data_IF_141954630479
#
_entry.id   IF_141954630479
#
_cell.length_a   1.000
_cell.length_b   1.000
_cell.length_c   1.000
_cell.angle_alpha   90.00
_cell.angle_beta   90.00
_cell.angle_gamma   90.00
#
_symmetry.space_group_name_H-M   'P 1'
#
loop_
_entity.id
_entity.type
_entity.pdbx_description
1 polymer ?
#
# COMPACT_ATOMS: atom_id res chain seq x y z
N UNK A 1 -11.07 3.87 -25.30
CA UNK A 1 -10.30 2.94 -23.50
C UNK A 1 -11.37 3.06 -23.16
N UNK A 2 -11.38 2.05 -22.38
CA UNK A 2 -12.48 1.08 -21.19
C UNK A 2 -12.65 1.86 -19.90
N UNK A 3 -13.52 2.42 -19.25
CA UNK A 3 -13.07 2.84 -18.01
C UNK A 3 -12.79 2.04 -16.92
N UNK A 4 -12.39 0.62 -16.69
CA UNK A 4 -11.61 -0.30 -16.16
C UNK A 4 -9.93 -0.02 -16.67
N UNK A 5 -9.78 0.36 -18.00
CA UNK A 5 -8.08 0.70 -18.53
C UNK A 5 -8.32 2.35 -17.76
N UNK A 6 -8.92 3.45 -17.59
CA UNK A 6 -8.74 4.41 -16.93
C UNK A 6 -8.87 4.28 -15.33
N UNK A 7 -9.37 3.42 -14.48
CA UNK A 7 -8.81 3.44 -12.96
C UNK A 7 -7.32 2.60 -13.19
N UNK A 8 -7.19 1.78 -14.32
CA UNK A 8 -5.68 1.19 -13.76
C UNK A 8 -4.93 1.93 -14.46
N UNK A 9 -4.61 3.05 -15.22
CA UNK A 9 -3.75 4.45 -15.30
C UNK A 9 -3.98 5.34 -15.00
N UNK A 10 -5.11 5.61 -13.66
CA UNK A 10 -4.81 6.36 -12.91
C UNK A 10 -4.53 5.96 -11.32
N UNK A 11 -4.65 4.66 -10.90
CA UNK A 11 -4.09 4.51 -9.62
C UNK A 11 -2.66 4.03 -10.14
N UNK A 12 -2.17 4.11 -11.94
CA UNK A 12 -0.68 3.50 -12.13
C UNK A 12 0.13 4.87 -11.94
N UNK A 13 -0.32 6.00 -12.45
CA UNK A 13 0.18 7.45 -12.47
C UNK A 13 0.40 7.99 -10.65
N UNK A 14 -0.86 7.65 -10.12
CA UNK A 14 -1.12 8.13 -8.80
C UNK A 14 -0.05 7.58 -8.08
N UNK A 15 0.48 5.94 -7.71
CA UNK A 15 1.33 6.00 -6.91
C UNK A 15 1.99 5.97 -7.13
N UNK A 16 2.73 6.62 -8.57
CA UNK A 16 4.27 6.67 -9.04
C UNK A 16 4.10 8.20 -8.50
N UNK A 17 3.26 8.88 -8.68
CA UNK A 17 3.42 10.42 -8.32
C UNK A 17 3.50 10.78 -6.28
N UNK A 18 2.91 9.72 -5.60
CA UNK A 18 2.94 9.67 -4.33
C UNK A 18 4.30 9.21 -4.12
N UNK A 19 4.50 8.22 -4.77
CA UNK A 19 5.98 7.34 -4.10
C UNK A 19 7.48 8.48 -4.46
N UNK A 20 7.02 9.27 -5.79
CA UNK A 20 8.13 10.70 -6.34
C UNK A 20 7.74 11.35 -4.95
N UNK A 21 7.08 12.24 -4.32
CA UNK A 21 6.96 12.49 -3.38
C UNK A 21 7.23 12.24 -1.90
N UNK A 22 6.67 10.81 -1.37
CA UNK A 22 7.11 10.40 -0.85
C UNK A 22 9.01 9.95 -0.44
N UNK A 23 9.58 10.44 -1.34
CA UNK A 23 10.88 10.22 -1.83
C UNK A 23 11.65 11.61 -1.58
N UNK A 24 11.19 12.76 -2.34
CA UNK A 24 11.47 14.00 -2.04
C UNK A 24 10.95 14.50 -0.48
N UNK A 25 10.53 13.53 0.32
CA UNK A 25 9.74 14.49 1.70
C UNK A 25 11.03 14.34 2.27
N UNK A 26 11.56 12.53 2.33
CA UNK A 26 12.32 11.85 3.05
C UNK A 26 13.89 11.64 2.76
N UNK A 27 14.33 13.15 2.10
CA UNK A 27 15.15 13.03 1.44
C UNK A 27 16.53 12.93 2.56
N UNK A 28 17.29 12.09 1.90
CA UNK A 28 18.28 11.52 2.88
C UNK A 28 18.15 10.65 3.89
N UNK A 29 16.96 10.64 3.90
CA UNK A 29 16.54 8.98 4.80
C UNK A 29 16.01 7.57 4.03
N UNK A 30 16.01 6.74 4.78
CA UNK A 30 15.72 5.51 4.10
C UNK A 30 14.28 5.16 4.15
N UNK A 31 13.35 5.69 3.49
CA UNK A 31 12.23 5.74 3.02
C UNK A 31 12.41 3.62 2.41
N UNK A 32 11.80 3.34 3.43
CA UNK A 32 11.56 1.21 3.27
C UNK A 32 10.23 0.91 2.90
N UNK A 33 9.10 1.16 3.76
CA UNK A 33 7.69 0.87 3.91
C UNK A 33 6.69 2.09 3.17
N UNK A 34 5.73 1.66 1.98
CA UNK A 34 4.85 2.29 1.88
C UNK A 34 3.71 1.58 2.62
N UNK A 35 2.60 2.61 2.64
CA UNK A 35 0.92 2.05 3.08
C UNK A 35 0.33 2.79 1.93
N UNK A 36 -0.61 1.79 1.46
CA UNK A 36 -1.95 2.21 0.47
C UNK A 36 -3.00 1.75 1.78
N UNK A 37 -3.44 3.33 2.27
CA UNK A 37 -4.88 3.45 3.32
C UNK A 37 -6.23 3.31 2.67
N UNK A 38 -7.03 2.00 2.40
CA UNK A 38 -8.27 2.10 2.11
C UNK A 38 -9.13 2.05 3.43
N UNK A 39 -10.40 2.31 2.95
CA UNK A 39 -11.94 2.70 3.82
C UNK A 39 -12.68 1.43 3.22
N UNK A 40 -13.84 1.59 4.05
CA UNK A 40 -14.92 0.13 3.43
C UNK A 40 -15.57 0.99 2.28
N UNK A 41 -15.69 1.92 2.22
CA UNK A 41 -16.09 2.59 1.14
C UNK A 41 -15.60 2.73 -0.27
N UNK A 42 -15.30 2.61 -1.43
CA UNK A 42 -14.86 2.62 -2.42
C UNK A 42 -14.76 4.14 -2.96
N UNK A 43 -13.99 5.03 -2.31
CA UNK A 43 -13.54 6.20 -2.47
C UNK A 43 -12.36 6.43 -2.47
N UNK A 44 -11.10 5.34 -2.90
CA UNK A 44 -10.12 6.00 -3.01
C UNK A 44 -8.96 5.48 -2.00
N UNK A 45 -7.75 5.71 -1.77
CA UNK A 45 -6.71 5.22 -0.75
C UNK A 45 -5.98 6.46 -0.54
N UNK A 46 -5.46 6.45 0.57
CA UNK A 46 -4.41 7.41 1.35
C UNK A 46 -2.65 6.92 1.00
N UNK A 47 -1.90 7.55 0.45
CA UNK A 47 -0.58 6.84 0.60
C UNK A 47 0.36 7.32 1.61
N UNK A 48 0.89 6.70 2.33
CA UNK A 48 2.01 7.32 3.40
C UNK A 48 2.89 6.58 3.45
N UNK A 49 4.30 6.83 4.16
CA UNK A 49 5.66 6.56 4.15
C UNK A 49 6.13 6.07 5.71
N UNK A 50 6.60 4.92 5.64
CA UNK A 50 7.48 4.90 6.63
C UNK A 50 8.98 4.86 6.32
N UNK A 51 9.86 5.59 6.79
CA UNK A 51 11.30 5.51 6.85
C UNK A 51 12.07 4.54 7.75
N UNK A 52 12.75 4.03 7.76
CA UNK A 52 13.89 2.61 9.03
C UNK A 52 14.39 3.99 9.92
N UNK A 53 14.48 4.91 9.76
CA UNK A 53 14.71 6.40 10.98
C UNK A 53 13.47 6.17 11.84
N UNK A 54 12.39 6.40 11.32
CA UNK A 54 11.16 6.37 12.24
C UNK A 54 10.70 4.97 12.49
N UNK A 55 10.89 3.89 12.01
CA UNK A 55 10.45 3.07 12.07
C UNK A 55 11.28 2.27 13.42
N UNK A 56 12.67 2.58 13.88
CA UNK A 56 13.51 2.44 14.67
C UNK A 56 13.07 2.82 16.24
N UNK A 57 11.70 3.83 16.32
CA UNK A 57 12.08 4.42 16.85
C UNK A 57 10.07 4.44 17.48
N UNK A 58 9.47 3.63 17.10
CA UNK A 58 8.05 3.64 16.91
C UNK A 58 7.65 1.87 17.39
N UNK A 59 6.44 2.27 18.26
CA UNK A 59 6.36 0.87 19.21
C UNK A 59 6.04 -0.20 18.29
N UNK A 60 6.82 -1.35 18.65
CA UNK A 60 6.74 -2.67 17.87
C UNK A 60 5.22 -2.85 17.56
N UNK A 61 4.19 -2.75 18.47
CA UNK A 61 2.92 -2.71 18.40
C UNK A 61 2.36 -1.96 17.28
N UNK A 62 2.26 -0.62 17.60
CA UNK A 62 1.26 0.47 16.58
C UNK A 62 2.60 0.69 15.24
N UNK A 63 3.79 0.08 15.22
CA UNK A 63 4.43 0.51 14.04
C UNK A 63 3.50 -0.53 12.14
N UNK A 64 2.76 -1.29 12.57
CA UNK A 64 1.93 -1.61 11.65
C UNK A 64 0.58 -1.57 11.43
N UNK A 65 0.14 -0.69 12.67
CA UNK A 65 -1.15 0.31 11.98
C UNK A 65 -0.62 1.63 10.80
N UNK A 66 -1.08 1.44 9.88
CA UNK A 66 -0.68 2.48 8.82
C UNK A 66 -1.10 3.75 9.06
N UNK A 67 -2.41 3.74 9.11
CA UNK A 67 -2.96 5.03 9.56
C UNK A 67 -2.44 6.01 10.37
N UNK A 68 -1.66 5.29 11.52
CA UNK A 68 -1.15 5.82 12.82
C UNK A 68 1.12 6.94 11.59
N UNK A 69 0.72 6.34 10.77
CA UNK A 69 2.39 7.03 10.16
C UNK A 69 2.16 8.52 9.64
N UNK A 70 3.33 9.04 10.33
CA UNK A 70 3.61 10.19 10.11
C UNK A 70 3.46 11.40 8.51
N UNK A 71 3.98 10.26 7.76
CA UNK A 71 4.77 11.08 6.35
C UNK A 71 3.72 10.56 5.66
N UNK A 72 2.96 11.29 4.62
CA UNK A 72 1.70 11.39 3.96
C UNK A 72 1.74 12.32 2.61
N UNK A 73 1.93 11.05 1.37
CA UNK A 73 1.56 11.84 0.08
C UNK A 73 0.38 12.95 0.20
N UNK A 74 1.20 13.88 -1.13
CA UNK A 74 -0.53 14.67 -1.26
C UNK A 74 -2.03 14.14 -1.78
N UNK A 75 -2.94 14.33 -0.46
CA UNK A 75 -4.18 13.47 -1.73
C UNK A 75 -4.63 14.03 -2.73
N UNK A 76 -4.81 13.66 -3.56
CA UNK A 76 -5.72 13.75 -4.91
C UNK A 76 -7.29 12.74 -5.10
N UNK A 77 -8.33 13.48 -6.05
CA UNK A 77 -9.06 12.96 -5.89
C UNK A 77 -9.40 12.07 -7.63
N UNK A 78 -8.16 11.57 -8.00
CA UNK A 78 -8.47 10.83 -9.07
C UNK A 78 -8.82 9.96 -9.44
N UNK A 79 -8.08 8.97 -8.48
CA UNK A 79 -8.81 7.37 -8.27
C UNK A 79 -10.41 7.13 -7.90
N UNK A 80 -10.41 8.15 -6.60
CA UNK A 80 -12.08 8.54 -6.35
C UNK A 80 -12.63 8.77 -7.26
N UNK A 81 -12.54 9.80 -8.86
CA UNK A 81 -13.50 10.32 -9.55
C UNK A 81 -13.34 8.73 -10.57
N UNK A 82 -12.45 7.80 -10.50
CA UNK A 82 -12.67 6.86 -11.67
C UNK A 82 -13.48 5.57 -10.94
N UNK A 83 -13.34 5.52 -9.58
CA UNK A 83 -14.46 4.57 -8.77
C UNK A 83 -15.68 5.10 -8.65
N UNK A 84 -15.73 6.22 -8.69
CA UNK A 84 -17.22 7.11 -8.47
C UNK A 84 -18.00 6.90 -10.13
N UNK A 85 -17.14 6.95 -11.09
CA UNK A 85 -18.07 6.57 -12.55
C UNK A 85 -18.25 5.18 -13.24
N UNK A 86 -17.45 4.09 -12.32
CA UNK A 86 -17.85 2.44 -12.20
C UNK A 86 -18.92 2.41 -11.43
N UNK A 87 -19.08 3.19 -10.27
CA UNK A 87 -19.83 2.59 -9.12
C UNK A 87 -21.61 3.37 -9.55
N UNK A 88 -21.65 4.71 -10.28
CA UNK A 88 -22.63 4.84 -10.95
C UNK A 88 -22.72 4.26 -12.31
N UNK A 89 -22.19 3.98 -12.35
CA UNK A 89 -22.13 2.53 -14.00
C UNK A 89 -23.28 1.17 -13.24
N UNK A 90 -23.03 1.11 -12.10
CA UNK A 90 -23.85 0.12 -11.56
C UNK A 90 -25.77 0.24 -11.63
N UNK A 91 -26.06 1.44 -11.66
CA UNK A 91 -27.12 2.26 -11.75
C UNK A 91 -27.83 2.43 -10.17
N UNK A 92 -28.92 2.89 -10.06
CA UNK A 92 -29.41 3.27 -8.76
C UNK A 92 -29.87 1.87 -7.82
N UNK A 93 -30.21 0.77 -8.73
CA UNK A 93 -30.90 -0.33 -8.51
C UNK A 93 -29.94 -1.84 -8.30
N UNK A 94 -28.72 -1.35 -8.17
CA UNK A 94 -27.33 -2.35 -8.04
C UNK A 94 -27.83 -2.96 -7.05
N UNK A 95 -27.25 -4.60 -7.09
CA UNK A 95 -27.08 -5.82 -6.10
C UNK A 95 -25.77 -5.70 -5.34
N UNK A 96 -25.82 -5.92 -4.30
CA UNK A 96 -25.23 -6.46 -3.72
C UNK A 96 -23.61 -7.04 -3.75
N UNK A 97 -24.01 -7.93 -4.82
CA UNK A 97 -23.04 -8.74 -5.45
C UNK A 97 -22.55 -8.27 -6.58
N UNK A 98 -22.83 -7.27 -7.00
CA UNK A 98 -22.57 -6.16 -8.51
C UNK A 98 -21.55 -5.38 -7.17
N UNK A 99 -21.72 -4.52 -6.13
CA UNK A 99 -20.89 -3.70 -5.75
C UNK A 99 -19.47 -4.70 -4.76
N UNK A 100 -20.13 -5.68 -4.30
CA UNK A 100 -18.78 -6.88 -4.07
C UNK A 100 -17.83 -6.83 -5.32
N UNK A 101 -17.80 -7.47 -6.57
CA UNK A 101 -17.56 -7.45 -7.68
C UNK A 101 -16.52 -6.22 -8.00
N UNK A 102 -17.80 -4.86 -7.99
CA UNK A 102 -16.49 -3.57 -7.78
C UNK A 102 -15.35 -3.35 -7.00
N UNK A 103 -15.90 -3.79 -5.35
CA UNK A 103 -14.44 -3.85 -4.58
C UNK A 103 -13.74 -5.09 -4.84
N UNK A 104 -13.99 -5.75 -5.54
CA UNK A 104 -12.95 -6.68 -5.65
C UNK A 104 -12.17 -6.61 -7.13
N UNK A 105 -12.59 -6.05 -8.16
CA UNK A 105 -12.14 -5.26 -9.37
C UNK A 105 -11.25 -4.29 -8.93
N UNK A 106 -11.46 -3.17 -8.39
CA UNK A 106 -10.51 -1.97 -7.34
C UNK A 106 -9.36 -2.56 -6.60
N UNK A 107 -9.57 -3.98 -5.61
CA UNK A 107 -8.48 -4.25 -4.99
C UNK A 107 -7.49 -4.72 -6.05
N UNK A 108 -7.83 -5.77 -7.14
CA UNK A 108 -7.14 -6.11 -7.65
C UNK A 108 -6.30 -5.27 -8.72
N UNK A 109 -7.04 -4.24 -9.28
CA UNK A 109 -6.35 -3.69 -10.01
C UNK A 109 -5.29 -2.46 -9.27
N UNK A 110 -5.32 -2.71 -8.03
CA UNK A 110 -3.86 -1.97 -7.17
C UNK A 110 -3.37 -2.93 -6.93
N UNK A 111 -3.46 -4.49 -7.07
CA UNK A 111 -2.61 -5.11 -6.73
C UNK A 111 -1.73 -5.21 -7.96
N UNK A 112 -2.79 -5.32 -9.05
CA UNK A 112 -1.65 -5.39 -10.78
C UNK A 112 -1.04 -4.29 -10.87
N UNK A 113 -1.77 -3.34 -10.71
CA UNK A 113 -0.42 -1.92 -10.68
C UNK A 113 0.78 -1.90 -10.22
N UNK A 114 0.69 -2.28 -8.73
CA UNK A 114 1.88 -2.38 -8.26
C UNK A 114 3.04 -3.47 -8.40
N UNK A 115 2.29 -4.66 -8.58
CA UNK A 115 2.81 -5.94 -9.59
C UNK A 115 3.97 -5.39 -10.76
N UNK A 116 3.08 -4.21 -11.43
CA UNK A 116 3.69 -4.24 -12.46
C UNK A 116 4.91 -3.03 -12.61
N UNK A 117 4.33 -2.02 -11.51
CA UNK A 117 5.17 -0.89 -11.22
C UNK A 117 6.44 -1.73 -10.77
N UNK A 118 6.65 -2.79 -9.84
CA UNK A 118 7.67 -3.43 -9.26
C UNK A 118 8.78 -4.30 -10.33
N UNK A 119 7.95 -5.03 -11.45
CA UNK A 119 8.39 -5.64 -12.40
C UNK A 119 9.33 -4.22 -13.51
N UNK A 120 8.69 -3.42 -13.67
CA UNK A 120 9.62 -2.30 -14.22
C UNK A 120 10.69 -1.78 -13.87
N UNK A 121 10.86 -2.31 -11.84
CA UNK A 121 11.98 -1.60 -11.06
C UNK A 121 11.61 -0.06 -10.42
N UNK A 122 10.23 0.64 -10.75
CA UNK A 122 9.68 2.36 -9.93
C UNK A 122 9.62 1.77 -8.71
N UNK A 123 9.66 0.71 -8.00
CA UNK A 123 9.46 0.52 -6.31
C UNK A 123 10.20 0.68 -5.54
N UNK A 124 11.50 1.19 -6.03
CA UNK A 124 12.72 1.32 -5.57
C UNK A 124 13.13 2.42 -4.62
N UNK A 125 13.73 2.90 -3.54
CA UNK A 125 13.79 3.86 -2.56
C UNK A 125 14.87 4.40 -3.23
N UNK A 126 15.56 6.06 -2.62
CA UNK A 126 16.87 6.07 -3.27
C UNK A 126 18.28 4.99 -3.22
N UNK A 127 18.48 4.64 -2.54
CA UNK A 127 19.32 3.75 -2.10
C UNK A 127 19.34 2.82 -2.92
N UNK A 128 18.44 2.04 -4.09
CA UNK A 128 18.27 1.54 -4.62
C UNK A 128 17.47 0.11 -3.98
N UNK A 129 17.25 0.29 -3.11
CA UNK A 129 16.15 -0.92 -2.27
C UNK A 129 15.34 -0.84 -2.68
N UNK A 130 14.56 -2.16 -2.82
CA UNK A 130 12.92 -2.79 -3.48
C UNK A 130 12.51 -1.90 -1.80
N UNK A 131 11.07 -0.95 -2.28
CA UNK A 131 10.51 -0.74 -0.81
C UNK A 131 9.06 -1.95 -0.54
N UNK A 132 8.58 -2.12 0.83
CA UNK A 132 7.67 -2.76 0.90
C UNK A 132 6.71 -2.10 1.33
N UNK A 133 5.31 -3.06 0.27
CA UNK A 133 3.66 -2.37 0.27
C UNK A 133 2.68 -3.10 1.16
N UNK A 134 1.99 -2.27 1.82
CA UNK A 134 1.14 -2.75 2.83
C UNK A 134 -0.57 -2.12 2.35
N UNK A 135 -0.99 -2.98 2.05
CA UNK A 135 -2.53 -2.08 2.06
C UNK A 135 -3.14 -2.77 3.14
N UNK A 136 -3.45 -1.99 3.90
CA UNK A 136 -4.35 -2.50 5.20
C UNK A 136 -5.96 -1.13 5.17
N UNK A 137 -6.92 -1.69 5.44
CA UNK A 137 -8.48 -0.97 5.54
C UNK A 137 -8.17 -0.29 7.19
N UNK A 138 -8.12 1.31 7.08
CA UNK A 138 -8.64 2.13 8.33
C UNK A 138 -9.12 1.81 9.59
N UNK A 139 -10.17 1.12 8.95
CA UNK A 139 -11.43 0.34 9.97
C UNK A 139 -11.61 -1.09 10.34
N UNK A 140 -10.43 -1.77 9.53
CA UNK A 140 -10.47 -2.91 10.00
C UNK A 140 -11.82 -3.85 9.04
N UNK A 141 -12.15 -2.92 8.17
CA UNK A 141 -12.98 -3.80 7.48
C UNK A 141 -13.02 -5.20 6.74
N UNK A 142 -11.82 -5.22 6.36
CA UNK A 142 -11.22 -6.85 5.53
C UNK A 142 -9.91 -7.14 5.94
N UNK A 143 -9.48 -7.66 6.95
CA UNK A 143 -7.82 -8.06 7.89
C UNK A 143 -7.23 -9.22 6.97
N UNK A 144 -8.01 -9.85 6.34
CA UNK A 144 -7.22 -10.75 5.48
C UNK A 144 -7.15 -10.19 4.57
N UNK A 145 -7.33 -9.12 4.14
CA UNK A 145 -6.86 -8.30 2.55
C UNK A 145 -5.34 -8.04 2.48
N UNK A 146 -4.68 -7.60 3.92
CA UNK A 146 -3.47 -6.90 4.22
C UNK A 146 -2.76 -8.35 4.06
N UNK A 147 -3.27 -9.80 4.47
CA UNK A 147 -2.18 -10.46 4.38
C UNK A 147 -2.09 -11.36 3.15
N UNK A 148 -3.64 -11.20 2.65
CA UNK A 148 -3.44 -12.28 0.86
C UNK A 148 -3.25 -10.91 -0.07
N UNK A 149 -3.24 -9.74 0.10
CA UNK A 149 -2.71 -8.82 -1.19
C UNK A 149 -0.83 -8.52 -0.54
N UNK A 150 -0.45 -8.65 0.33
CA UNK A 150 1.20 -8.52 0.68
C UNK A 150 1.79 -9.66 0.04
N UNK A 151 1.78 -10.95 0.07
CA UNK A 151 2.03 -11.85 -0.74
C UNK A 151 2.20 -11.59 -2.19
N UNK A 152 0.78 -10.96 -2.42
CA UNK A 152 1.12 -11.20 -4.46
C UNK A 152 1.83 -9.87 -4.83
N UNK A 153 1.72 -9.06 -3.92
CA UNK A 153 2.59 -7.19 -4.11
C UNK A 153 4.19 -7.81 -3.64
N UNK A 154 4.26 -8.43 -2.78
CA UNK A 154 6.21 -8.07 -2.14
C UNK A 154 6.62 -9.30 -2.47
N UNK A 155 8.03 -8.79 -2.81
CA UNK A 155 8.92 -10.11 -2.51
C UNK A 155 9.28 -11.35 -1.61
N UNK A 156 8.85 -12.75 -1.79
CA UNK A 156 8.42 -13.76 -1.65
C UNK A 156 9.26 -13.94 -0.31
N UNK A 157 10.50 -13.51 -0.25
CA UNK A 157 11.32 -13.80 1.24
C UNK A 157 10.83 -12.83 2.33
N UNK A 158 9.88 -11.96 1.89
CA UNK A 158 9.41 -11.11 3.12
C UNK A 158 8.04 -11.20 3.55
N UNK A 159 7.22 -12.26 3.06
CA UNK A 159 6.03 -13.26 3.51
C UNK A 159 6.22 -13.99 4.32
N UNK A 160 6.87 -14.55 4.58
CA UNK A 160 7.33 -15.39 6.21
C UNK A 160 7.36 -14.76 7.24
N UNK A 161 7.87 -13.65 6.96
CA UNK A 161 8.53 -12.04 8.07
C UNK A 161 7.18 -11.34 8.36
N UNK A 162 6.75 -11.22 7.33
CA UNK A 162 5.07 -10.45 7.64
C UNK A 162 3.84 -10.36 7.75
N UNK A 163 4.18 -12.52 8.00
CA UNK A 163 2.94 -13.11 8.60
C UNK A 163 3.20 -13.08 10.55
N UNK A 164 4.48 -12.91 10.53
CA UNK A 164 4.77 -12.91 11.75
C UNK A 164 5.65 -11.55 12.10
N UNK A 165 4.98 -10.59 12.09
CA UNK A 165 5.03 -8.88 12.51
C UNK A 165 4.69 -8.74 13.80
N UNK A 166 3.55 -9.00 14.15
CA UNK A 166 3.63 -9.19 16.16
C UNK A 166 3.70 -9.82 16.61
N UNK A 167 4.90 -11.14 16.23
CA UNK A 167 5.77 -11.95 17.48
C UNK A 167 7.13 -11.32 18.02
N UNK A 168 7.18 -11.59 19.44
CA UNK A 168 8.25 -11.02 19.97
C UNK A 168 9.79 -11.95 19.29
N UNK A 169 9.58 -12.63 18.46
CA UNK A 169 10.76 -13.60 18.42
C UNK A 169 11.94 -12.76 17.17
N UNK A 170 13.00 -12.30 18.47
CA UNK A 170 14.11 -11.87 17.43
C UNK A 170 14.09 -12.77 16.09
N UNK A 171 14.32 -11.75 15.00
CA UNK A 171 15.07 -12.05 13.64
C UNK A 171 13.84 -12.84 12.89
N UNK A 172 12.45 -13.40 13.27
CA UNK A 172 11.60 -14.28 12.93
C UNK A 172 10.45 -13.71 12.42
N UNK A 173 10.65 -12.10 12.36
CA UNK A 173 9.82 -11.31 11.98
C UNK A 173 10.04 -10.18 11.11
N UNK A 174 9.37 -9.27 10.08
CA UNK A 174 9.45 -8.40 9.53
C UNK A 174 10.11 -7.39 10.56
N UNK A 175 9.78 -6.76 11.94
CA UNK A 175 10.02 -5.57 12.59
C UNK A 175 11.84 -5.68 12.67
N UNK A 176 12.08 -6.89 12.78
CA UNK A 176 13.38 -6.99 13.82
C UNK A 176 14.09 -7.30 12.53
N UNK A 177 13.86 -7.62 11.37
CA UNK A 177 14.69 -7.76 9.77
C UNK A 177 15.36 -6.28 9.51
N UNK A 178 13.86 -5.69 9.49
CA UNK A 178 14.14 -4.01 9.36
C UNK A 178 14.88 -3.67 10.04
N UNK A 179 14.44 -3.51 11.57
CA UNK A 179 16.00 -2.98 12.30
C UNK A 179 17.18 -3.44 11.89
N UNK A 180 17.33 -4.83 11.93
CA UNK A 180 19.17 -5.19 11.61
C UNK A 180 19.21 -4.60 10.52
N UNK A 181 18.21 -4.48 9.12
CA UNK A 181 19.00 -3.76 8.02
C UNK A 181 19.31 -2.03 8.64
N UNK A 182 18.46 -1.21 9.42
CA UNK A 182 19.09 -0.43 9.66
C UNK A 182 20.23 0.51 10.42
N UNK A 183 20.39 -0.69 11.22
CA UNK A 183 21.96 -1.01 12.12
C UNK A 183 22.79 -1.18 11.00
N UNK A 184 23.00 -1.57 9.98
CA UNK A 184 23.93 -1.76 8.96
C UNK A 184 23.93 -0.95 8.24
N UNK A 185 23.15 0.27 7.98
CA UNK A 185 23.52 1.57 7.30
C UNK A 185 24.12 2.99 7.53
#
# INVERSE_FOLDING_TARGET
MTEKTNLYLTIYQDIQDACSELKQETLGQHLQIIGLVLVEDLCGYFVVGMTLEEFSQFDQELVWFISEWSIEASHNNHVHQQIQRLYEQLGEEYTEEQYIELRQHYQNTIIQVLQDLRKEGKLQNQQGDEMIFILQYADAFDEDFEETSFAQINPQKYVPLFAQRFKQKKGENLHDFLLEKYKNL
#
